data_IF_657817402442
#
_entry.id   IF_657817402442
#
_cell.length_a   1.000
_cell.length_b   1.000
_cell.length_c   1.000
_cell.angle_alpha   90.00
_cell.angle_beta   90.00
_cell.angle_gamma   90.00
#
_symmetry.space_group_name_H-M   'P 1'
#
loop_
_entity.id
_entity.type
_entity.pdbx_description
1 polymer ?
#
# COMPACT_ATOMS: atom_id res chain seq x y z
N UNK A 1 20.11 7.22 -11.45
CA UNK A 1 21.36 7.58 -11.37
C UNK A 1 21.76 9.27 -11.28
N UNK A 2 21.07 9.75 -12.55
CA UNK A 2 21.60 11.60 -12.05
C UNK A 2 21.14 12.06 -10.73
N UNK A 3 19.88 11.84 -10.10
CA UNK A 3 19.92 12.48 -9.27
C UNK A 3 20.51 11.57 -7.98
N UNK A 4 21.51 10.25 -8.17
CA UNK A 4 22.35 10.11 -7.12
C UNK A 4 23.17 10.63 -7.31
N UNK A 5 23.92 10.95 -8.25
CA UNK A 5 25.23 11.69 -8.29
C UNK A 5 24.94 12.89 -8.01
N UNK A 6 24.24 13.68 -8.85
CA UNK A 6 23.56 15.19 -7.89
C UNK A 6 23.56 15.44 -6.27
N UNK A 7 23.24 14.09 -5.82
CA UNK A 7 23.02 14.67 -4.22
C UNK A 7 24.94 15.09 -3.46
N UNK A 8 25.65 14.54 -4.01
CA UNK A 8 26.43 14.74 -4.04
C UNK A 8 27.25 15.78 -4.31
N UNK A 9 26.54 16.46 -4.92
CA UNK A 9 27.58 18.13 -5.36
C UNK A 9 26.78 19.18 -4.20
N UNK A 10 27.86 19.49 -3.92
CA UNK A 10 27.25 19.96 -2.68
C UNK A 10 27.69 22.61 -2.94
N UNK A 11 27.57 22.22 -4.80
CA UNK A 11 28.11 23.70 -5.05
C UNK A 11 26.31 23.75 -4.84
N UNK A 12 25.95 25.34 -4.21
CA UNK A 12 24.97 25.97 -3.86
C UNK A 12 23.91 26.91 -5.34
N UNK A 13 24.86 26.83 -5.76
CA UNK A 13 24.44 27.92 -7.08
C UNK A 13 24.29 27.19 -8.91
N UNK A 14 23.51 27.08 -9.14
CA UNK A 14 23.65 26.89 -10.75
C UNK A 14 24.73 27.26 -11.76
N UNK A 15 25.45 26.77 -12.11
CA UNK A 15 26.97 26.67 -13.31
C UNK A 15 28.35 27.32 -12.41
N UNK A 16 28.15 26.74 -10.99
CA UNK A 16 29.37 26.78 -10.48
C UNK A 16 30.12 25.15 -10.72
N UNK A 17 31.09 25.41 -10.48
CA UNK A 17 32.50 24.03 -10.80
C UNK A 17 31.62 22.73 -9.61
N UNK A 18 31.48 22.04 -9.67
CA UNK A 18 31.04 20.98 -9.00
C UNK A 18 31.46 20.78 -7.98
N UNK A 19 31.63 20.91 -6.70
CA UNK A 19 31.89 20.75 -5.67
C UNK A 19 31.35 19.26 -5.18
N UNK A 20 32.32 18.18 -5.04
CA UNK A 20 31.99 16.99 -4.56
C UNK A 20 32.16 16.69 -2.51
N UNK A 21 30.81 16.38 -2.49
CA UNK A 21 31.26 15.99 -1.05
C UNK A 21 29.70 15.31 -0.51
N UNK A 22 29.61 15.82 0.94
CA UNK A 22 28.31 14.70 1.57
C UNK A 22 27.90 15.93 2.53
N UNK A 23 27.69 17.03 2.29
CA UNK A 23 27.26 18.13 3.12
C UNK A 23 26.09 17.87 3.25
N UNK A 24 25.22 17.68 1.84
CA UNK A 24 23.54 17.53 1.63
C UNK A 24 23.64 16.41 2.30
N UNK A 25 24.49 14.96 2.30
CA UNK A 25 23.77 14.34 3.09
C UNK A 25 23.84 14.39 4.59
N UNK A 26 24.58 14.98 5.14
CA UNK A 26 25.49 15.12 6.29
C UNK A 26 23.85 16.48 7.14
N UNK A 27 23.37 17.40 6.17
CA UNK A 27 22.09 18.09 6.19
C UNK A 27 21.27 17.60 6.31
N UNK A 28 20.57 16.07 5.25
CA UNK A 28 19.83 15.80 5.51
C UNK A 28 18.92 15.15 6.62
N UNK A 29 20.60 14.58 7.23
CA UNK A 29 20.10 13.05 8.55
C UNK A 29 20.35 14.44 9.59
N UNK A 30 20.86 15.58 9.58
CA UNK A 30 20.94 16.23 11.07
C UNK A 30 19.35 17.12 10.71
N UNK A 31 18.67 16.56 9.50
CA UNK A 31 17.15 16.99 10.01
C UNK A 31 16.53 16.88 11.34
N UNK A 32 16.01 17.52 12.35
CA UNK A 32 15.33 17.19 13.60
C UNK A 32 14.17 15.93 13.01
N UNK A 33 14.04 15.50 13.82
CA UNK A 33 13.22 14.41 13.21
C UNK A 33 12.93 13.53 12.44
N UNK A 34 14.13 13.04 11.52
CA UNK A 34 14.39 12.66 10.10
C UNK A 34 14.04 11.15 10.72
N UNK A 35 15.07 10.19 11.51
CA UNK A 35 14.95 8.81 12.21
C UNK A 35 13.87 8.85 12.46
N UNK A 36 12.40 9.75 13.28
CA UNK A 36 10.95 9.18 13.57
C UNK A 36 10.30 8.92 12.03
N UNK A 37 10.43 10.04 11.37
CA UNK A 37 10.01 9.67 10.11
C UNK A 37 10.30 8.77 9.41
N UNK A 38 11.54 8.04 9.10
CA UNK A 38 12.20 7.40 9.09
C UNK A 38 11.11 6.08 9.34
N UNK A 39 11.12 5.90 10.86
CA UNK A 39 10.80 4.87 11.67
C UNK A 39 9.05 4.54 10.96
N UNK A 40 8.49 5.95 11.11
CA UNK A 40 7.27 6.23 10.95
C UNK A 40 6.54 5.32 9.31
N UNK A 41 7.42 5.63 8.41
CA UNK A 41 7.52 5.47 6.79
C UNK A 41 7.66 3.61 6.83
N UNK A 42 8.72 3.26 7.76
CA UNK A 42 8.66 1.73 7.63
C UNK A 42 7.55 0.81 8.28
N UNK A 43 6.86 1.85 9.63
CA UNK A 43 5.79 1.39 9.88
C UNK A 43 4.76 0.96 9.45
N UNK A 44 4.14 2.39 8.99
CA UNK A 44 3.28 2.05 8.19
C UNK A 44 3.22 1.24 6.39
N UNK A 45 4.65 1.13 6.07
CA UNK A 45 4.91 -0.13 5.20
C UNK A 45 4.33 -1.54 5.51
N UNK A 46 4.81 -1.25 6.81
CA UNK A 46 4.94 -2.92 7.56
C UNK A 46 2.90 -3.27 7.74
N UNK A 47 2.54 -2.17 8.39
CA UNK A 47 0.97 -2.30 8.73
C UNK A 47 0.30 -2.37 7.39
N UNK A 48 0.15 -1.81 6.34
CA UNK A 48 -0.36 -1.97 5.13
C UNK A 48 0.02 -2.85 4.18
N UNK A 49 1.14 -3.16 4.07
CA UNK A 49 1.69 -4.57 3.41
C UNK A 49 1.60 -5.49 4.29
N UNK A 50 1.50 -5.78 5.38
CA UNK A 50 1.50 -7.12 6.03
C UNK A 50 0.04 -7.26 5.61
N UNK A 51 -1.09 -6.44 5.77
CA UNK A 51 -2.69 -6.77 5.21
C UNK A 51 -2.76 -7.00 4.00
N UNK A 52 -2.25 -5.67 3.21
CA UNK A 52 -2.58 -5.77 1.57
C UNK A 52 -2.16 -6.97 0.98
N UNK A 53 -0.39 -7.78 1.60
CA UNK A 53 0.01 -8.51 0.27
C UNK A 53 -0.62 -10.09 0.56
N UNK A 54 -0.84 -10.54 1.78
CA UNK A 54 -1.64 -12.22 1.69
C UNK A 54 -2.89 -11.54 1.37
N UNK A 55 -3.65 -10.90 1.44
CA UNK A 55 -5.23 -10.51 1.20
C UNK A 55 -5.13 -10.43 -0.70
N UNK A 56 -4.47 -9.68 -0.90
CA UNK A 56 -4.28 -9.82 -2.85
C UNK A 56 -3.61 -11.05 -3.26
N UNK A 57 -2.87 -11.90 -2.86
CA UNK A 57 -2.39 -12.96 -3.22
C UNK A 57 -3.68 -13.94 -3.17
N UNK A 58 -4.95 -13.72 -1.79
CA UNK A 58 -5.55 -14.63 -1.78
C UNK A 58 -6.66 -14.54 -3.30
N UNK A 59 -7.15 -13.40 -2.88
CA UNK A 59 -8.10 -12.67 -3.95
C UNK A 59 -7.37 -12.90 -5.69
N UNK A 60 -6.46 -12.71 -5.99
CA UNK A 60 -5.77 -12.74 -7.30
C UNK A 60 -5.65 -14.63 -7.30
N UNK A 61 -5.54 -15.34 -6.68
CA UNK A 61 -5.91 -16.48 -7.04
C UNK A 61 -7.18 -17.30 -7.13
N UNK A 62 -7.99 -16.18 -5.97
CA UNK A 62 -9.49 -16.78 -5.84
C UNK A 62 -10.33 -16.31 -7.58
N UNK A 63 -9.65 -15.10 -7.58
CA UNK A 63 -9.62 -14.92 -9.20
C UNK A 63 -9.66 -15.66 -10.04
N UNK A 64 -8.10 -16.26 -10.36
CA UNK A 64 -7.44 -17.13 -11.29
C UNK A 64 -7.70 -18.56 -11.57
N UNK A 65 -8.02 -19.01 -9.81
CA UNK A 65 -8.48 -20.97 -9.47
C UNK A 65 -9.49 -20.66 -9.61
N UNK A 66 -10.50 -20.23 -9.05
CA UNK A 66 -12.33 -20.82 -8.32
C UNK A 66 -13.06 -20.10 -9.57
N UNK A 67 -13.97 -21.11 -9.52
CA UNK A 67 -14.95 -20.95 -10.83
C UNK A 67 -16.20 -19.63 -10.48
N UNK A 68 -15.53 -18.07 -10.05
CA UNK A 68 -16.27 -16.93 -9.22
C UNK A 68 -17.29 -17.00 -10.55
N UNK A 69 -18.73 -16.80 -9.86
CA UNK A 69 -19.24 -16.07 -10.55
C UNK A 69 -19.18 -15.20 -10.53
N UNK A 70 -19.24 -13.92 -11.66
CA UNK A 70 -18.90 -12.60 -12.16
C UNK A 70 -17.32 -12.39 -11.89
N UNK A 71 -16.23 -13.00 -12.00
CA UNK A 71 -15.05 -12.95 -12.15
C UNK A 71 -14.12 -11.76 -12.72
N UNK A 72 -14.58 -11.67 -13.98
CA UNK A 72 -15.11 -10.34 -14.82
C UNK A 72 -15.30 -9.50 -14.34
N UNK A 73 -16.33 -8.87 -13.55
CA UNK A 73 -16.71 -7.87 -12.82
C UNK A 73 -15.86 -7.59 -11.59
N UNK A 74 -15.47 -8.51 -10.97
CA UNK A 74 -14.69 -8.40 -10.04
C UNK A 74 -13.49 -7.42 -10.36
N UNK A 75 -12.59 -8.36 -11.63
CA UNK A 75 -11.45 -7.74 -11.80
C UNK A 75 -11.70 -6.50 -12.21
N UNK A 76 -12.87 -6.14 -13.17
CA UNK A 76 -13.07 -4.56 -13.64
C UNK A 76 -13.06 -3.91 -12.36
N UNK A 77 -13.79 -4.11 -11.06
CA UNK A 77 -13.50 -3.57 -9.84
C UNK A 77 -12.43 -2.74 -9.85
N UNK A 78 -11.47 -4.03 -9.59
CA UNK A 78 -10.36 -3.81 -8.92
C UNK A 78 -9.56 -3.05 -9.77
N UNK A 79 -9.75 -3.06 -11.17
CA UNK A 79 -9.34 -2.49 -12.45
C UNK A 79 -9.76 -0.79 -11.52
N UNK A 80 -10.73 -0.62 -11.79
CA UNK A 80 -10.68 1.08 -11.39
C UNK A 80 -10.68 1.46 -10.00
N UNK A 81 -11.05 0.56 -9.14
CA UNK A 81 -10.01 0.81 -7.77
C UNK A 81 -9.06 1.22 -8.24
N UNK A 82 -7.98 0.56 -8.87
CA UNK A 82 -6.30 1.13 -9.32
C UNK A 82 -6.37 2.02 -9.38
N UNK A 83 -7.12 2.71 -10.69
CA UNK A 83 -7.36 3.68 -11.63
C UNK A 83 -7.65 4.75 -10.68
N UNK A 84 -7.99 4.82 -9.78
CA UNK A 84 -9.06 6.25 -9.14
C UNK A 84 -7.51 7.06 -8.39
N UNK A 85 -7.78 8.46 -8.30
CA UNK A 85 -6.67 8.99 -7.85
C UNK A 85 -6.74 9.10 -6.51
N UNK A 86 -5.53 8.46 -5.67
CA UNK A 86 -5.38 8.63 -4.18
C UNK A 86 -5.99 9.74 -3.75
N UNK A 87 -5.75 10.76 -3.74
CA UNK A 87 -6.25 12.42 -3.22
C UNK A 87 -7.75 12.35 -3.49
N UNK A 88 -8.59 11.70 -4.63
CA UNK A 88 -9.84 11.59 -4.68
C UNK A 88 -10.07 10.71 -3.21
N UNK A 89 -9.85 9.01 -3.01
CA UNK A 89 -10.09 8.36 -2.12
C UNK A 89 -9.71 8.83 -0.99
N UNK A 90 -8.99 9.50 -0.45
CA UNK A 90 -8.28 10.35 0.91
C UNK A 90 -9.37 11.30 1.00
N UNK A 91 -9.52 12.10 0.19
CA UNK A 91 -10.41 13.04 0.41
C UNK A 91 -11.95 12.46 0.90
N UNK A 92 -12.49 11.47 -0.28
CA UNK A 92 -13.56 10.50 0.05
C UNK A 92 -13.96 9.68 1.36
N UNK A 93 -12.50 9.56 2.13
CA UNK A 93 -12.47 8.61 3.52
C UNK A 93 -12.81 10.03 4.32
N UNK A 94 -11.86 11.05 3.82
CA UNK A 94 -11.98 11.93 5.22
C UNK A 94 -13.33 12.39 5.10
N UNK A 95 -14.43 12.63 4.18
CA UNK A 95 -15.83 13.18 4.24
C UNK A 95 -16.52 11.83 5.25
N UNK A 96 -16.16 10.54 4.90
CA UNK A 96 -16.92 9.58 5.52
C UNK A 96 -16.72 9.58 6.88
N UNK A 97 -15.56 9.48 7.06
CA UNK A 97 -14.92 9.25 8.83
C UNK A 97 -14.12 10.32 9.53
N UNK A 98 -14.47 11.80 9.19
CA UNK A 98 -13.82 12.61 10.07
C UNK A 98 -14.49 12.66 11.24
N UNK A 99 -13.95 12.74 12.30
CA UNK A 99 -14.26 12.40 13.56
C UNK A 99 -15.41 13.79 13.97
N UNK A 100 -15.32 14.55 13.75
CA UNK A 100 -16.26 15.96 14.00
C UNK A 100 -17.64 16.04 12.39
N UNK A 101 -17.40 16.02 11.66
CA UNK A 101 -18.21 16.44 10.39
C UNK A 101 -18.25 15.30 9.25
N UNK A 102 -17.75 13.78 10.25
CA UNK A 102 -17.88 12.90 9.03
C UNK A 102 -19.10 12.02 8.84
N UNK A 103 -19.71 12.04 7.59
CA UNK A 103 -21.11 11.38 7.29
C UNK A 103 -21.52 9.97 8.29
N UNK A 104 -20.45 9.00 8.65
CA UNK A 104 -20.71 7.84 9.25
C UNK A 104 -20.72 8.25 10.80
N UNK A 105 -19.79 9.48 11.20
CA UNK A 105 -20.27 9.54 12.80
C UNK A 105 -21.37 10.80 12.54
N UNK A 106 -21.61 11.33 12.09
CA UNK A 106 -22.39 12.21 12.23
C UNK A 106 -23.79 11.28 12.19
N UNK A 107 -24.06 10.28 11.40
CA UNK A 107 -25.33 8.93 11.23
C UNK A 107 -25.30 8.44 12.60
N UNK A 108 -24.19 8.20 13.18
CA UNK A 108 -24.06 7.11 14.06
C UNK A 108 -24.63 7.72 15.38
N UNK A 109 -24.20 9.19 15.58
CA UNK A 109 -24.55 9.79 16.53
C UNK A 109 -25.96 10.30 17.03
N UNK A 110 -26.87 9.69 15.87
CA UNK A 110 -28.11 10.32 15.94
C UNK A 110 -28.74 8.97 16.90
N UNK A 111 -28.47 7.59 16.66
CA UNK A 111 -28.16 6.63 18.26
C UNK A 111 -28.09 6.88 19.17
N UNK A 112 -28.82 6.66 20.10
CA UNK A 112 -29.16 6.76 21.82
C UNK A 112 -28.10 6.87 22.61
N UNK A 113 -27.42 6.30 22.15
CA UNK A 113 -26.31 5.46 22.94
C UNK A 113 -24.64 5.75 22.23
N UNK A 114 -24.52 6.92 21.50
CA UNK A 114 -23.58 7.40 20.79
C UNK A 114 -23.22 8.67 21.06
N UNK A 115 -22.30 9.31 21.93
CA UNK A 115 -22.24 10.54 22.08
C UNK A 115 -21.26 11.55 21.26
N UNK A 116 -20.27 10.48 21.04
CA UNK A 116 -19.07 10.47 20.00
C UNK A 116 -18.83 9.94 18.75
N UNK A 117 -18.08 10.79 18.00
CA UNK A 117 -18.06 9.69 16.75
C UNK A 117 -16.91 8.77 17.22
N UNK A 118 -17.43 7.71 16.61
CA UNK A 118 -16.51 6.41 16.67
C UNK A 118 -15.56 6.19 15.48
N UNK A 119 -14.83 6.45 15.00
CA UNK A 119 -14.09 6.81 13.64
C UNK A 119 -13.11 8.31 13.87
N UNK A 120 -11.63 7.87 13.91
CA UNK A 120 -11.06 8.77 13.83
C UNK A 120 -10.03 8.67 12.48
N UNK A 121 -10.25 9.49 11.08
CA UNK A 121 -9.77 9.11 10.15
C UNK A 121 -7.90 9.94 10.46
N UNK A 122 -7.69 10.64 11.03
CA UNK A 122 -6.67 11.49 11.18
C UNK A 122 -6.12 10.52 12.34
N UNK A 123 -5.32 9.48 12.23
CA UNK A 123 -4.84 8.20 13.33
C UNK A 123 -3.95 7.04 12.12
N UNK A 124 -2.73 6.41 12.34
CA UNK A 124 -2.18 5.55 11.87
C UNK A 124 -3.17 4.17 11.53
N UNK A 125 -4.25 3.94 12.54
CA UNK A 125 -5.20 2.75 11.50
C UNK A 125 -5.97 3.64 10.17
N UNK A 126 -6.06 4.76 10.47
CA UNK A 126 -6.91 5.36 9.52
C UNK A 126 -6.06 5.72 8.27
N UNK A 127 -4.79 6.31 8.42
CA UNK A 127 -3.97 5.92 7.21
C UNK A 127 -3.52 4.69 6.21
N UNK A 128 -3.84 3.76 7.11
CA UNK A 128 -3.21 1.90 6.60
C UNK A 128 -4.94 2.09 6.00
N UNK A 129 -5.83 2.39 6.87
CA UNK A 129 -7.35 1.83 6.16
C UNK A 129 -7.61 2.43 4.87
N UNK A 130 -6.95 4.05 4.49
CA UNK A 130 -6.89 4.37 3.46
C UNK A 130 -5.79 3.84 2.09
N UNK A 131 -4.23 3.60 2.54
CA UNK A 131 -3.90 2.61 1.88
C UNK A 131 -4.52 1.40 1.34
N UNK A 132 -4.94 1.20 2.41
CA UNK A 132 -6.15 -1.09 1.88
C UNK A 132 -7.22 -0.50 1.08
N UNK A 133 -7.68 0.21 1.03
CA UNK A 133 -9.06 1.17 0.47
C UNK A 133 -8.62 1.66 -1.17
N UNK A 134 -7.09 2.40 -1.13
CA UNK A 134 -7.35 2.52 -2.69
C UNK A 134 -6.12 1.97 -3.36
N UNK A 135 -4.85 1.70 -3.47
CA UNK A 135 -4.48 1.24 -4.34
C UNK A 135 -3.33 -0.33 -4.26
N UNK A 136 -3.55 0.15 -2.71
CA UNK A 136 -2.77 -1.22 -2.05
C UNK A 136 -2.89 -2.41 -2.17
N UNK A 137 -4.29 -2.79 -2.35
CA UNK A 137 -4.62 -4.22 -2.46
C UNK A 137 -4.97 -4.45 -4.49
N UNK A 138 -5.40 -3.88 -4.79
CA UNK A 138 -6.11 -3.40 -6.31
C UNK A 138 -5.04 -3.84 -6.94
N UNK A 139 -3.66 -2.44 -6.68
CA UNK A 139 -2.81 -2.95 -7.40
C UNK A 139 -1.66 -4.22 -8.00
N UNK A 140 -1.68 -5.04 -6.23
CA UNK A 140 -1.08 -6.19 -6.42
C UNK A 140 -1.81 -7.19 -6.83
N UNK A 141 -3.63 -7.77 -7.05
CA UNK A 141 -4.38 -7.91 -7.84
C UNK A 141 -4.52 -8.07 -8.85
N UNK A 142 -4.15 -6.91 -9.54
CA UNK A 142 -3.73 -6.30 -11.00
C UNK A 142 -2.61 -7.09 -11.66
N UNK A 143 -1.62 -6.95 -10.81
CA UNK A 143 -0.46 -7.64 -11.50
C UNK A 143 -0.24 -9.34 -11.23
N UNK A 144 -1.09 -9.88 -9.93
CA UNK A 144 -0.62 -11.12 -9.93
C UNK A 144 -1.80 -12.39 -10.09
N UNK A 145 -3.03 -11.49 -10.52
CA UNK A 145 -4.21 -12.57 -11.07
C UNK A 145 -3.39 -13.05 -12.80
N UNK A 146 -3.23 -12.17 -13.73
CA UNK A 146 -2.55 -12.86 -14.85
C UNK A 146 -1.45 -13.70 -14.73
N UNK A 147 -0.17 -13.55 -13.50
CA UNK A 147 0.41 -14.33 -13.05
C UNK A 147 0.09 -15.72 -12.54
N UNK A 148 -0.97 -15.90 -11.64
CA UNK A 148 -1.86 -17.23 -11.36
C UNK A 148 -2.60 -17.99 -12.13
N UNK A 149 -3.28 -16.97 -13.29
CA UNK A 149 -3.13 -17.88 -14.88
C UNK A 149 -2.95 -18.25 -15.10
N UNK A 150 -1.39 -17.76 -15.59
CA UNK A 150 -0.61 -18.20 -16.70
C UNK A 150 -0.16 -19.40 -16.38
N UNK A 151 0.42 -19.65 -14.71
CA UNK A 151 0.90 -20.71 -14.03
C UNK A 151 0.37 -22.24 -14.90
N UNK A 152 1.42 -22.81 -14.87
CA UNK A 152 0.28 -24.70 -15.27
C UNK A 152 0.08 -25.52 -14.26
N UNK A 153 -1.05 -25.31 -14.55
CA UNK A 153 -2.13 -26.01 -13.77
C UNK A 153 -1.86 -27.82 -13.07
N UNK A 154 -0.86 -28.22 -14.07
CA UNK A 154 -0.65 -29.88 -14.27
C UNK A 154 -0.24 -30.62 -12.27
N UNK A 155 0.43 -29.37 -11.40
CA UNK A 155 1.07 -29.66 -10.32
C UNK A 155 -0.42 -29.55 -9.71
N UNK A 156 -1.27 -28.56 -9.77
CA UNK A 156 -2.17 -28.00 -8.97
C UNK A 156 -3.38 -29.86 -9.09
N UNK A 157 -3.36 -29.99 -10.38
CA UNK A 157 -4.86 -31.16 -10.85
C UNK A 157 -3.63 -32.40 -10.15
N UNK A 158 -2.43 -32.65 -10.15
CA UNK A 158 -1.97 -33.89 -9.95
C UNK A 158 -2.20 -33.97 -8.10
N UNK A 159 -2.09 -32.55 -7.12
CA UNK A 159 -2.25 -32.76 -6.12
C UNK A 159 -3.67 -32.92 -5.81
N UNK A 160 -4.79 -32.23 -5.79
CA UNK A 160 -5.74 -32.48 -6.36
C UNK A 160 -6.57 -34.47 -6.43
N UNK A 161 -5.85 -34.50 -7.50
CA UNK A 161 -5.84 -36.57 -7.90
C UNK A 161 -5.11 -37.09 -6.25
N UNK A 162 -4.16 -36.55 -5.96
CA UNK A 162 -3.79 -37.23 -4.66
C UNK A 162 -4.36 -36.73 -3.70
N UNK A 163 -5.89 -36.69 -3.74
CA UNK A 163 -6.77 -36.38 -2.45
C UNK A 163 -6.60 -35.14 -1.69
N UNK A 164 -5.61 -34.07 -2.00
CA UNK A 164 -5.65 -32.67 -1.59
C UNK A 164 -6.84 -31.56 -1.36
N UNK A 165 -7.02 -31.02 -0.27
CA UNK A 165 -7.70 -30.10 -0.64
C UNK A 165 -7.38 -28.69 -1.39
N UNK A 166 -8.36 -27.74 -1.97
CA UNK A 166 -8.02 -26.26 -2.57
C UNK A 166 -6.85 -25.99 -1.91
N UNK A 167 -7.03 -25.31 -0.57
CA UNK A 167 -6.56 -24.99 0.10
C UNK A 167 -4.50 -25.31 0.64
N UNK A 168 -4.74 -27.01 0.45
CA UNK A 168 -3.55 -27.56 0.85
C UNK A 168 -2.83 -27.24 -0.18
N UNK A 169 -3.59 -27.90 -1.77
CA UNK A 169 -3.07 -27.24 -3.04
C UNK A 169 -2.29 -26.04 -3.09
N UNK A 170 -3.50 -24.97 -2.54
CA UNK A 170 -2.98 -23.02 -3.02
C UNK A 170 -1.42 -23.40 -2.13
N UNK A 171 -1.56 -23.85 -0.55
CA UNK A 171 -0.56 -23.32 0.17
C UNK A 171 0.91 -24.46 0.20
N UNK A 172 0.70 -25.48 -0.37
CA UNK A 172 1.83 -26.44 -0.82
C UNK A 172 2.37 -26.35 -1.91
N UNK A 173 1.45 -25.83 -3.14
CA UNK A 173 2.04 -26.33 -4.64
C UNK A 173 2.01 -24.97 -5.14
N UNK A 174 1.02 -23.90 -5.35
CA UNK A 174 0.63 -22.92 -5.91
C UNK A 174 1.22 -21.71 -5.39
N UNK A 175 1.60 -21.59 -4.25
CA UNK A 175 2.30 -20.42 -3.39
C UNK A 175 3.60 -20.84 -3.69
N UNK A 176 4.35 -21.61 -3.65
CA UNK A 176 5.53 -21.82 -3.35
C UNK A 176 6.24 -21.96 -5.30
N UNK A 177 5.34 -22.67 -5.94
CA UNK A 177 5.75 -22.39 -7.40
C UNK A 177 5.60 -21.14 -8.15
N UNK A 178 4.83 -20.03 -7.35
CA UNK A 178 4.93 -18.26 -7.24
C UNK A 178 5.60 -17.74 -7.29
N UNK A 179 6.18 -18.77 -5.59
CA UNK A 179 7.63 -17.29 -4.99
C UNK A 179 7.93 -16.44 -5.83
N UNK A 180 9.05 -16.79 -7.24
CA UNK A 180 9.49 -16.03 -7.92
C UNK A 180 8.98 -14.79 -7.86
N UNK A 181 7.92 -14.63 -8.43
CA UNK A 181 6.31 -13.42 -9.03
C UNK A 181 6.14 -12.85 -7.54
N UNK A 182 6.05 -13.72 -6.79
CA UNK A 182 5.58 -12.47 -5.41
C UNK A 182 6.98 -12.09 -4.55
N UNK A 183 7.69 -12.23 -4.86
CA UNK A 183 9.08 -11.91 -4.70
C UNK A 183 8.96 -10.63 -5.54
N UNK A 184 9.00 -10.39 -6.54
CA UNK A 184 8.92 -9.55 -7.63
C UNK A 184 7.82 -8.69 -7.24
N UNK A 185 6.80 -8.96 -6.93
CA UNK A 185 5.48 -7.86 -6.68
C UNK A 185 5.97 -7.08 -5.53
N UNK A 186 6.50 -8.16 -4.09
CA UNK A 186 6.67 -7.67 -3.11
C UNK A 186 7.82 -6.59 -3.42
N UNK A 187 9.18 -7.15 -3.71
CA UNK A 187 10.07 -5.87 -3.94
C UNK A 187 9.81 -4.53 -4.49
N UNK A 188 9.04 -4.46 -5.69
CA UNK A 188 8.73 -3.53 -6.26
C UNK A 188 7.31 -2.78 -5.31
N UNK A 189 6.66 -3.27 -4.42
CA UNK A 189 5.57 -2.46 -3.46
C UNK A 189 6.94 -2.12 -2.33
N UNK A 190 8.20 -2.56 -1.98
CA UNK A 190 9.24 -1.89 -1.20
C UNK A 190 9.75 -0.98 -1.66
N UNK A 191 9.92 -0.30 -2.96
CA UNK A 191 10.49 0.56 -3.53
C UNK A 191 9.00 1.51 -3.28
N UNK A 192 8.40 1.67 -4.15
CA UNK A 192 7.06 2.16 -3.17
C UNK A 192 6.77 2.60 -2.09
N UNK A 193 7.63 2.29 -1.04
CA UNK A 193 7.87 2.68 0.27
C UNK A 193 8.01 4.55 0.66
N UNK A 194 9.17 4.90 -0.21
CA UNK A 194 9.83 6.16 0.22
C UNK A 194 8.37 6.83 -1.03
N UNK A 195 7.57 6.29 -1.82
CA UNK A 195 6.90 7.53 -3.21
C UNK A 195 5.83 7.72 -1.93
N UNK A 196 5.42 7.47 -1.41
CA UNK A 196 4.02 7.38 -0.35
C UNK A 196 3.98 8.43 0.11
N UNK A 197 2.94 10.04 -0.03
CA UNK A 197 2.88 11.53 0.21
C UNK A 197 1.62 12.06 0.38
N UNK A 198 0.61 11.66 -0.66
CA UNK A 198 -0.51 12.23 -0.61
C UNK A 198 -1.49 11.78 0.93
N UNK A 199 -1.40 10.62 1.01
CA UNK A 199 -2.29 10.03 2.17
C UNK A 199 -1.66 10.55 3.23
N UNK A 200 -0.64 10.74 3.39
CA UNK A 200 0.10 11.26 4.86
C UNK A 200 0.03 12.54 4.86
N UNK A 201 0.32 13.11 4.09
CA UNK A 201 0.38 14.55 4.10
C UNK A 201 -1.38 15.20 4.48
N UNK A 202 -2.11 14.44 3.99
CA UNK A 202 -3.82 14.70 4.28
C UNK A 202 -4.00 14.34 5.67
N UNK A 203 -3.51 13.42 6.10
CA UNK A 203 -4.02 12.56 7.28
C UNK A 203 -2.67 12.48 8.54
N UNK A 204 -1.65 12.68 8.37
CA UNK A 204 -0.68 12.37 9.33
C UNK A 204 -0.59 13.89 9.67
N UNK A 205 -0.64 14.95 8.54
CA UNK A 205 -0.32 16.52 9.66
C UNK A 205 -0.73 16.48 10.38
N UNK A 206 -2.48 16.66 10.33
CA UNK A 206 -3.50 16.75 11.58
C UNK A 206 -2.98 16.48 12.76
N UNK A 207 -1.99 15.24 12.96
CA UNK A 207 -1.97 14.89 14.24
C UNK A 207 -0.26 14.93 14.24
N UNK A 208 0.47 15.15 13.77
CA UNK A 208 1.97 15.45 13.90
C UNK A 208 2.59 14.32 13.55
N UNK A 209 2.08 13.29 12.62
CA UNK A 209 2.93 11.86 12.31
C UNK A 209 3.23 12.16 11.23
N UNK A 210 4.73 12.52 10.99
CA UNK A 210 5.75 12.76 9.39
C UNK A 210 6.08 11.65 9.45
N UNK A 211 6.13 11.22 7.89
CA UNK A 211 6.62 10.10 7.55
C UNK A 211 8.15 11.16 6.45
N UNK A 212 8.98 10.06 6.14
CA UNK A 212 9.86 10.60 5.30
C UNK A 212 9.57 11.87 3.82
N UNK A 213 8.86 11.52 3.11
CA UNK A 213 8.38 11.67 2.23
C UNK A 213 7.54 13.15 2.37
N UNK A 214 7.00 13.19 3.74
CA UNK A 214 6.12 14.37 4.14
C UNK A 214 6.91 15.52 5.22
N UNK A 215 8.26 15.02 5.55
CA UNK A 215 8.73 15.73 6.63
C UNK A 215 10.13 16.59 5.27
N UNK A 216 11.19 16.47 4.01
CA UNK A 216 11.43 16.48 3.40
C UNK A 216 10.47 18.01 2.83
#
# INVERSE_FOLDING_TARGET
>A
ALILINSFNTSSVPNEPIAWGLDNWRIAFSKPGIFTAIWHTILLWFLYTGISFPVAVFIAWSLARLPLPRSYTLEFMFWVSFMMPTIAVTTGWIMLLDPDLGFINVALRKLPFIDRGLFNIFSVPGIVWVHLMSSAISGKVMLLTPAFRNMDATMEEASRMAGASTLVTMLRVTLPVMTPILIVVFALNTVRLFESFEIEQLLGIPFDFYVYSTLI
#
